data_IF_643531295710
#
_entry.id   IF_643531295710
#
_cell.length_a   1.000
_cell.length_b   1.000
_cell.length_c   1.000
_cell.angle_alpha   90.00
_cell.angle_beta   90.00
_cell.angle_gamma   90.00
#
_symmetry.space_group_name_H-M   'P 1'
#
loop_
_entity.id
_entity.type
_entity.pdbx_description
1 polymer ?
#
# COMPACT_ATOMS: atom_id res chain seq x y z
N UNK A 1 31.10 50.70 29.03
CA UNK A 1 30.89 50.44 27.62
C UNK A 1 30.67 49.39 27.58
N UNK A 2 29.41 48.42 27.82
CA UNK A 2 29.73 47.13 27.49
C UNK A 2 27.95 46.23 28.15
N UNK A 3 27.01 47.16 27.57
CA UNK A 3 25.52 46.64 28.03
C UNK A 3 24.78 46.43 26.71
N UNK A 4 25.30 47.38 25.89
CA UNK A 4 24.44 47.50 24.39
C UNK A 4 25.07 46.17 23.50
N UNK A 5 25.92 46.01 23.81
CA UNK A 5 26.53 45.23 22.69
C UNK A 5 26.15 43.51 23.09
N UNK A 6 25.41 43.06 24.39
CA UNK A 6 25.01 41.58 24.74
C UNK A 6 23.66 41.66 24.30
N UNK A 7 23.04 42.86 24.05
CA UNK A 7 21.48 42.66 23.73
C UNK A 7 21.13 42.67 22.24
N UNK A 8 22.11 43.53 21.39
CA UNK A 8 22.49 42.96 19.95
C UNK A 8 22.76 41.67 19.64
N UNK A 9 23.74 41.25 20.57
CA UNK A 9 24.19 39.89 20.05
C UNK A 9 23.07 38.74 20.99
N UNK A 10 22.03 39.29 21.59
CA UNK A 10 20.88 37.95 21.97
C UNK A 10 19.83 38.15 20.78
N UNK A 11 19.28 39.23 20.50
CA UNK A 11 18.40 39.40 19.42
C UNK A 11 19.06 38.78 18.26
N UNK A 12 20.15 38.77 17.73
CA UNK A 12 20.67 38.71 16.32
C UNK A 12 20.55 36.69 16.31
N UNK A 13 21.13 36.05 17.85
CA UNK A 13 20.97 34.87 18.05
C UNK A 13 19.80 34.79 17.75
N UNK A 14 18.45 35.04 18.76
CA UNK A 14 17.36 34.70 18.52
C UNK A 14 16.58 34.34 17.03
N UNK A 15 17.00 35.12 15.79
CA UNK A 15 16.67 35.78 14.83
C UNK A 15 16.97 34.48 13.60
N UNK A 16 18.72 34.11 13.92
CA UNK A 16 19.39 33.60 13.41
C UNK A 16 18.80 31.90 13.40
N UNK A 17 18.17 31.34 14.67
CA UNK A 17 17.33 30.24 15.27
C UNK A 17 15.70 29.76 14.45
N UNK A 18 15.81 30.68 14.81
CA UNK A 18 14.30 31.13 13.85
C UNK A 18 14.08 30.88 12.30
N UNK A 19 15.20 31.62 11.94
CA UNK A 19 15.64 31.41 10.54
C UNK A 19 15.70 30.03 10.04
N UNK A 20 16.96 29.35 10.74
CA UNK A 20 17.08 27.87 10.60
C UNK A 20 15.60 27.16 10.77
N UNK A 21 14.72 27.25 11.91
CA UNK A 21 13.85 26.26 12.07
C UNK A 21 12.66 26.54 10.40
N UNK A 22 12.74 27.89 9.78
CA UNK A 22 11.85 28.12 8.88
C UNK A 22 12.54 27.45 7.71
N UNK A 23 13.76 27.67 7.80
CA UNK A 23 15.03 27.22 6.25
C UNK A 23 14.44 25.27 6.38
N UNK A 24 14.59 24.54 7.68
CA UNK A 24 14.40 23.44 7.84
C UNK A 24 13.00 22.52 7.81
N UNK A 25 11.69 23.81 7.98
CA UNK A 25 10.66 23.90 7.08
C UNK A 25 10.00 23.13 6.02
N UNK A 26 11.00 24.69 5.32
CA UNK A 26 10.93 24.66 3.67
C UNK A 26 12.02 23.87 3.15
N UNK A 27 13.05 23.16 3.49
CA UNK A 27 13.61 22.10 3.32
C UNK A 27 12.84 20.90 3.00
N UNK A 28 12.00 20.53 4.18
CA UNK A 28 11.21 19.66 4.68
C UNK A 28 10.24 19.40 3.42
N UNK A 29 9.47 20.51 3.40
CA UNK A 29 8.48 20.59 1.84
C UNK A 29 8.83 20.63 0.72
N UNK A 30 10.03 20.87 0.43
CA UNK A 30 10.63 20.60 -0.97
C UNK A 30 11.51 19.38 -1.19
N UNK A 31 11.69 18.87 -0.11
CA UNK A 31 12.47 17.64 -0.34
C UNK A 31 11.17 16.13 -0.27
N UNK A 32 10.00 16.36 0.15
CA UNK A 32 8.85 15.60 -0.27
C UNK A 32 8.86 14.92 -1.25
N UNK A 33 8.93 13.47 -1.46
CA UNK A 33 9.16 12.93 -2.99
C UNK A 33 7.43 13.40 -3.13
N UNK A 34 6.68 13.53 -4.39
CA UNK A 34 5.97 13.36 -4.83
C UNK A 34 5.39 11.54 -4.71
N UNK A 35 4.83 11.45 -3.62
CA UNK A 35 4.24 10.13 -3.27
C UNK A 35 3.32 9.77 -4.15
N UNK A 36 3.88 8.94 -5.28
CA UNK A 36 3.05 8.49 -6.28
C UNK A 36 1.79 8.10 -5.43
N UNK A 37 0.66 8.11 -5.19
CA UNK A 37 -0.07 7.13 -4.83
C UNK A 37 -0.43 5.69 -5.58
N UNK A 38 0.81 4.61 -5.49
CA UNK A 38 0.17 3.73 -6.39
C UNK A 38 -1.31 3.19 -5.41
N UNK A 39 -2.04 3.02 -6.55
CA UNK A 39 -3.20 2.79 -6.50
C UNK A 39 -3.52 1.28 -5.96
N UNK A 40 -4.75 1.52 -4.67
CA UNK A 40 -4.67 0.14 -3.97
C UNK A 40 -6.17 0.07 -3.83
N UNK A 41 -6.40 -1.00 -4.08
CA UNK A 41 -7.65 -1.87 -4.42
C UNK A 41 -7.95 -2.84 -2.98
N UNK A 42 -9.32 -2.89 -2.86
CA UNK A 42 -9.78 -3.95 -2.30
C UNK A 42 -10.71 -5.09 -2.82
N UNK A 43 -10.25 -6.30 -2.16
CA UNK A 43 -10.84 -7.85 -3.01
C UNK A 43 -11.43 -8.10 -2.01
N UNK A 44 -12.92 -8.89 -2.44
CA UNK A 44 -13.55 -10.10 -1.36
C UNK A 44 -13.23 -11.00 -2.50
N UNK A 45 -13.02 -12.00 -1.69
CA UNK A 45 -12.87 -13.68 -2.03
C UNK A 45 -13.90 -13.95 -1.03
N UNK A 46 -14.59 -15.19 -1.58
CA UNK A 46 -16.05 -15.53 -1.11
C UNK A 46 -15.97 -17.03 -1.60
N UNK A 47 -16.31 -18.26 -0.62
CA UNK A 47 -16.41 -19.48 -0.63
C UNK A 47 -17.47 -20.17 0.15
N UNK A 48 -17.49 -21.47 -0.29
CA UNK A 48 -18.96 -22.50 0.04
C UNK A 48 -18.83 -23.06 1.57
N UNK A 49 -19.94 -22.25 2.34
CA UNK A 49 -19.95 -22.77 3.52
C UNK A 49 -19.40 -24.43 3.83
N UNK A 50 -18.64 -24.46 5.03
CA UNK A 50 -17.79 -25.43 5.56
C UNK A 50 -19.15 -26.12 6.65
N UNK A 51 -19.21 -27.23 6.54
CA UNK A 51 -20.16 -27.98 7.20
C UNK A 51 -19.71 -29.44 8.11
N UNK A 52 -18.16 -28.93 8.03
CA UNK A 52 -17.03 -29.50 9.14
C UNK A 52 -16.96 -28.95 10.32
N UNK A 53 -17.71 -29.58 11.39
CA UNK A 53 -17.43 -29.13 12.68
C UNK A 53 -16.23 -28.88 13.41
N UNK A 54 -15.49 -30.06 12.94
CA UNK A 54 -14.01 -29.54 13.94
C UNK A 54 -13.25 -28.17 13.16
N UNK A 55 -13.73 -27.84 12.07
CA UNK A 55 -13.04 -26.43 11.76
C UNK A 55 -13.43 -25.63 12.18
N UNK A 56 -13.25 -24.65 12.70
CA UNK A 56 -12.91 -23.28 13.33
C UNK A 56 -12.09 -21.91 12.60
N UNK A 57 -11.69 -22.10 11.80
CA UNK A 57 -11.47 -21.29 10.91
C UNK A 57 -11.01 -21.43 9.21
N UNK A 58 -10.68 -20.67 8.76
CA UNK A 58 -10.16 -20.08 7.50
C UNK A 58 -8.82 -19.66 7.56
N UNK A 59 -7.94 -20.05 7.17
CA UNK A 59 -6.77 -18.87 6.75
C UNK A 59 -6.41 -19.00 4.93
N UNK A 60 -6.39 -17.73 4.77
CA UNK A 60 -6.13 -17.22 3.00
C UNK A 60 -4.36 -16.85 3.28
N UNK A 61 -3.56 -17.10 2.38
CA UNK A 61 -2.57 -16.90 2.11
C UNK A 61 -2.22 -16.63 0.67
N UNK A 62 -1.31 -15.54 0.64
CA UNK A 62 -1.42 -14.65 -1.12
C UNK A 62 0.16 -14.99 -1.47
N UNK A 63 0.24 -14.91 -2.87
CA UNK A 63 1.68 -14.99 -3.39
C UNK A 63 1.37 -13.61 -4.78
N UNK A 64 3.07 -13.64 -4.93
CA UNK A 64 3.15 -12.90 -6.24
C UNK A 64 3.06 -13.71 -7.23
N UNK A 65 2.07 -13.26 -8.10
CA UNK A 65 2.01 -14.35 -9.37
C UNK A 65 2.43 -13.53 -10.64
N UNK A 66 3.42 -14.53 -11.63
CA UNK A 66 3.17 -16.36 -11.82
C UNK A 66 4.91 -16.36 -10.97
N UNK A 67 5.40 -15.68 -10.21
CA UNK A 67 6.96 -15.93 -9.58
C UNK A 67 6.70 -15.74 -8.06
N UNK A 68 6.97 -16.61 -6.96
CA UNK A 68 6.56 -16.61 -5.60
C UNK A 68 6.38 -17.52 -5.40
N UNK A 69 6.06 -18.17 -3.97
CA UNK A 69 5.71 -19.27 -2.99
C UNK A 69 5.16 -18.48 -1.85
N UNK A 70 4.02 -19.42 -1.64
CA UNK A 70 2.93 -18.88 -0.40
C UNK A 70 4.06 -18.89 1.06
N UNK A 71 3.87 -18.47 1.81
CA UNK A 71 3.93 -18.02 3.05
C UNK A 71 3.14 -18.31 4.38
N UNK A 72 3.00 -19.81 4.22
CA UNK A 72 1.73 -20.58 5.28
C UNK A 72 2.26 -20.25 6.77
N UNK A 73 3.39 -19.23 7.15
CA UNK A 73 3.03 -19.16 8.51
C UNK A 73 2.63 -18.32 8.73
N UNK A 74 2.37 -16.62 7.79
CA UNK A 74 1.91 -15.52 7.81
C UNK A 74 0.59 -15.10 7.18
N UNK A 75 -0.07 -15.85 7.03
CA UNK A 75 -1.43 -15.89 6.49
C UNK A 75 -2.01 -14.23 6.30
N UNK A 76 -2.33 -13.82 5.35
CA UNK A 76 -2.74 -12.22 5.10
C UNK A 76 -4.38 -12.19 5.44
N UNK A 77 -5.48 -13.61 5.52
CA UNK A 77 -6.14 -13.37 6.40
C UNK A 77 -6.52 -14.44 7.11
N UNK A 78 -7.01 -14.45 8.55
CA UNK A 78 -8.13 -15.37 9.35
C UNK A 78 -9.31 -15.16 9.52
N UNK A 79 -10.19 -16.29 9.07
CA UNK A 79 -11.49 -16.03 9.20
C UNK A 79 -11.96 -17.01 10.16
N UNK A 80 -12.55 -16.59 11.24
CA UNK A 80 -13.48 -17.58 12.01
C UNK A 80 -14.95 -17.93 11.10
N UNK A 81 -15.15 -19.58 11.23
CA UNK A 81 -16.22 -19.60 10.90
C UNK A 81 -17.55 -19.06 11.69
N UNK A 82 -18.78 -18.94 11.67
CA UNK A 82 -19.24 -19.44 9.53
C UNK A 82 -19.10 -18.73 8.92
N UNK A 83 -18.04 -17.47 9.01
CA UNK A 83 -17.92 -16.36 7.87
C UNK A 83 -17.25 -17.08 6.20
N UNK A 84 -18.23 -17.12 5.55
CA UNK A 84 -17.98 -17.17 4.19
C UNK A 84 -17.24 -16.25 2.88
N UNK A 85 -16.26 -15.13 3.56
CA UNK A 85 -16.28 -14.32 2.83
C UNK A 85 -15.10 -13.31 3.34
N UNK A 86 -13.88 -13.03 2.86
CA UNK A 86 -13.16 -12.26 3.13
C UNK A 86 -12.42 -11.07 2.36
N UNK A 87 -12.87 -9.63 3.14
CA UNK A 87 -12.25 -8.63 2.20
C UNK A 87 -10.77 -8.10 2.69
N UNK A 88 -9.92 -8.54 1.87
CA UNK A 88 -8.45 -7.99 1.75
C UNK A 88 -8.12 -6.73 0.69
N UNK A 89 -7.95 -5.90 2.24
CA UNK A 89 -7.85 -4.31 2.03
C UNK A 89 -6.38 -4.17 1.20
N UNK A 90 -6.27 -2.79 0.46
CA UNK A 90 -4.92 -1.89 0.43
C UNK A 90 -4.54 -2.62 -0.60
N UNK A 91 -4.30 -3.86 -1.58
CA UNK A 91 -3.55 -4.38 -2.49
C UNK A 91 -2.99 -3.57 -3.75
N UNK A 92 -1.81 -3.60 -3.26
CA UNK A 92 -0.94 -2.70 -4.62
C UNK A 92 -1.04 -3.56 -5.80
N UNK A 93 -0.87 -2.53 -6.99
CA UNK A 93 -0.54 -3.05 -8.09
C UNK A 93 0.35 -4.03 -8.33
N UNK A 94 -0.21 -5.38 -8.96
CA UNK A 94 0.39 -6.71 -9.37
C UNK A 94 -0.20 -7.42 -9.59
N UNK A 95 0.05 -8.51 -10.02
CA UNK A 95 -0.54 -9.77 -10.33
C UNK A 95 -0.49 -10.88 -9.12
N UNK A 96 -1.43 -11.21 -8.37
CA UNK A 96 -1.42 -12.00 -7.20
C UNK A 96 -2.19 -13.20 -7.33
N UNK A 97 -1.63 -13.75 -6.54
CA UNK A 97 -2.29 -15.43 -6.64
C UNK A 97 -2.95 -15.55 -4.90
N UNK A 98 -4.35 -16.10 -4.54
CA UNK A 98 -4.69 -16.58 -3.26
C UNK A 98 -5.14 -18.36 -2.91
N UNK A 99 -4.78 -18.61 -1.84
CA UNK A 99 -5.62 -20.57 -1.86
C UNK A 99 -6.08 -19.98 -0.37
N UNK A 100 -6.98 -20.41 -0.21
CA UNK A 100 -7.68 -20.67 1.18
C UNK A 100 -6.98 -22.45 2.05
N UNK A 101 -6.97 -22.62 3.01
CA UNK A 101 -7.00 -23.10 3.95
C UNK A 101 -7.93 -23.33 4.97
N UNK A 102 -8.61 -24.78 5.48
CA UNK A 102 -9.32 -24.57 6.72
C UNK A 102 -8.63 -25.36 8.06
N UNK A 103 -8.64 -24.78 9.10
CA UNK A 103 -8.08 -25.17 10.47
C UNK A 103 -8.66 -25.60 11.46
N UNK A 104 -8.29 -26.95 11.90
CA UNK A 104 -9.16 -27.37 13.09
C UNK A 104 -9.19 -27.31 14.37
N UNK A 105 -9.60 -26.96 15.56
CA UNK A 105 -9.36 -26.64 17.10
C UNK A 105 -7.84 -26.77 17.84
N UNK A 106 -7.36 -28.22 17.19
CA UNK A 106 -5.46 -28.93 17.04
C UNK A 106 -4.57 -27.64 15.94
N UNK A 107 -5.47 -26.96 15.35
CA UNK A 107 -4.53 -26.34 14.39
C UNK A 107 -3.59 -26.95 12.75
N UNK A 108 -4.06 -27.98 12.74
CA UNK A 108 -4.24 -28.39 11.44
C UNK A 108 -4.80 -28.17 10.27
N UNK A 109 -3.85 -27.95 9.63
CA UNK A 109 -4.62 -27.27 8.06
C UNK A 109 -5.27 -28.54 7.00
N UNK A 110 -5.57 -28.21 6.26
CA UNK A 110 -6.24 -28.78 5.27
C UNK A 110 -5.07 -28.73 4.20
N UNK A 111 -5.34 -29.61 3.03
CA UNK A 111 -4.37 -29.01 1.72
C UNK A 111 -5.24 -27.62 1.17
N UNK A 112 -4.63 -26.98 -0.05
CA UNK A 112 -4.94 -25.73 -0.32
C UNK A 112 -5.82 -26.19 -1.03
N UNK A 113 -7.32 -24.70 -1.23
CA UNK A 113 -8.08 -24.48 -2.24
C UNK A 113 -7.53 -24.69 -3.55
N UNK A 114 -8.44 -24.56 -4.60
CA UNK A 114 -8.32 -24.02 -6.08
C UNK A 114 -7.40 -22.19 -5.92
N UNK A 115 -6.65 -22.28 -6.48
CA UNK A 115 -6.15 -21.10 -6.95
C UNK A 115 -6.85 -19.63 -7.62
N UNK A 116 -6.85 -18.74 -7.03
CA UNK A 116 -7.52 -17.41 -7.88
C UNK A 116 -6.77 -16.60 -7.88
N UNK A 117 -6.74 -15.95 -9.28
CA UNK A 117 -5.87 -15.20 -9.55
C UNK A 117 -6.45 -13.69 -9.77
N UNK A 118 -5.40 -12.57 -9.65
CA UNK A 118 -6.53 -11.08 -10.21
C UNK A 118 -5.05 -10.34 -10.27
N UNK A 119 -5.32 -9.46 -11.09
CA UNK A 119 -4.63 -8.25 -11.72
C UNK A 119 -5.19 -7.15 -10.96
N UNK A 120 -4.44 -5.76 -10.20
CA UNK A 120 -4.51 -4.56 -9.72
C UNK A 120 -3.34 -4.15 -10.92
N UNK A 121 -4.39 -3.07 -11.46
CA UNK A 121 -3.51 -1.61 -12.71
C UNK A 121 -3.92 -0.66 -12.14
N UNK A 122 -3.34 0.40 -11.98
CA UNK A 122 -3.52 1.64 -12.33
C UNK A 122 -4.19 1.49 -13.75
N UNK A 123 -5.38 2.80 -13.87
CA UNK A 123 -5.84 3.26 -15.27
C UNK A 123 -4.79 4.20 -15.86
N UNK A 124 -4.16 4.14 -16.97
CA UNK A 124 -3.38 5.13 -18.09
C UNK A 124 -3.98 6.76 -17.93
N UNK A 125 -2.76 7.12 -17.57
CA UNK A 125 -3.11 9.04 -17.26
C UNK A 125 -3.76 9.08 -18.63
N UNK A 126 -5.10 10.32 -18.39
CA UNK A 126 -5.32 11.01 -19.27
C UNK A 126 -4.61 11.89 -20.50
N UNK A 127 -4.28 11.83 -21.55
CA UNK A 127 -3.95 12.79 -22.70
C UNK A 127 -4.53 14.06 -22.22
N UNK A 128 -3.74 14.97 -21.42
CA UNK A 128 -4.40 16.25 -21.55
C UNK A 128 -3.76 16.90 -22.60
N UNK A 129 -4.15 18.05 -23.27
CA UNK A 129 -3.96 19.15 -24.36
C UNK A 129 -3.68 18.71 -25.70
N UNK A 130 -4.54 17.30 -26.36
CA UNK A 130 -3.87 16.93 -27.21
C UNK A 130 -4.66 18.25 -28.65
N UNK A 131 -3.40 18.26 -29.55
CA UNK A 131 -3.58 19.09 -30.14
C UNK A 131 -3.05 18.93 -31.31
N UNK A 132 -3.33 19.21 -32.96
CA UNK A 132 -2.86 19.32 -34.18
C UNK A 132 -1.75 19.93 -34.46
N UNK A 133 -0.65 19.44 -34.94
CA UNK A 133 -0.04 20.15 -35.71
C UNK A 133 -0.12 20.26 -37.44
N UNK A 134 0.03 21.31 -37.61
CA UNK A 134 -0.06 20.72 -39.38
C UNK A 134 1.63 21.52 -39.89
N UNK A 135 1.89 20.19 -40.22
CA UNK A 135 2.84 20.52 -41.48
C UNK A 135 3.25 20.97 -42.96
N UNK A 136 3.52 22.21 -42.93
CA UNK A 136 3.96 23.01 -44.14
C UNK A 136 4.85 22.34 -45.32
N UNK A 137 4.88 22.00 -45.60
CA UNK A 137 5.62 21.34 -46.89
C UNK A 137 6.50 22.93 -47.39
N UNK A 138 8.45 22.44 -47.36
CA UNK A 138 8.75 23.29 -48.49
C UNK A 138 8.33 23.75 -49.50
N UNK A 139 8.46 24.66 -50.11
CA UNK A 139 8.20 25.00 -51.80
C UNK A 139 9.55 25.37 -52.27
#
# INVERSE_FOLDING_TARGET
MGMEFLTKCIRALFIAELGKLMMISLVFFLLLPAYACAGKTDLTLEWDAINDPSVVQVRIFQRNYPAGVYDYNNPVKVVPIPETEAVILNIPNGTYAWVARAVDEGGLQSADSNEVTDTFAVPPQVIHNLRKKLSIPSL
#
